data_IF_849481422716
#
_entry.id   IF_849481422716
#
_cell.length_a   1.000
_cell.length_b   1.000
_cell.length_c   1.000
_cell.angle_alpha   90.00
_cell.angle_beta   90.00
_cell.angle_gamma   90.00
#
_symmetry.space_group_name_H-M   'P 1'
#
loop_
_entity.id
_entity.type
_entity.pdbx_description
1 polymer ?
#
# COMPACT_ATOMS: atom_id res chain seq x y z
N UNK A 1 -4.88 1.00 -12.75
CA UNK A 1 -4.94 -0.25 -12.54
C UNK A 1 -6.54 -0.69 -12.72
N UNK A 2 -5.97 -1.89 -14.16
CA UNK A 2 -7.06 -2.68 -14.39
C UNK A 2 -7.42 -3.60 -13.54
N UNK A 3 -8.23 -3.98 -12.47
CA UNK A 3 -8.73 -5.45 -11.85
C UNK A 3 -8.80 -6.13 -12.65
N UNK A 4 -7.99 -7.58 -12.71
CA UNK A 4 -8.63 -8.42 -13.75
C UNK A 4 -9.52 -9.50 -13.57
N UNK A 5 -11.06 -9.70 -14.15
CA UNK A 5 -12.36 -9.93 -14.15
C UNK A 5 -12.30 -11.22 -13.29
N UNK A 6 -11.36 -12.03 -13.22
CA UNK A 6 -10.92 -12.80 -12.68
C UNK A 6 -10.43 -13.23 -11.04
N UNK A 7 -9.71 -12.28 -10.89
CA UNK A 7 -8.81 -11.90 -9.33
C UNK A 7 -9.96 -11.49 -8.76
N UNK A 8 -9.97 -12.72 -7.35
CA UNK A 8 -10.48 -12.28 -6.40
C UNK A 8 -9.73 -11.84 -5.28
N UNK A 9 -9.56 -10.51 -4.75
CA UNK A 9 -8.47 -9.70 -3.88
C UNK A 9 -9.64 -9.94 -2.62
N UNK A 10 -9.01 -10.82 -1.70
CA UNK A 10 -9.77 -10.88 -0.26
C UNK A 10 -8.56 -9.56 0.95
N UNK A 11 -9.45 -8.69 1.34
CA UNK A 11 -8.42 -7.70 1.91
C UNK A 11 -9.07 -7.99 3.20
N UNK A 12 -7.76 -7.80 4.38
CA UNK A 12 -8.38 -7.63 5.15
C UNK A 12 -7.94 -6.24 6.37
N UNK A 13 -8.42 -5.39 6.79
CA UNK A 13 -7.95 -4.03 7.54
C UNK A 13 -8.21 -4.39 9.09
N UNK A 14 -6.77 -3.73 9.18
CA UNK A 14 -7.02 -3.76 11.06
C UNK A 14 -8.52 -3.23 11.85
N UNK A 15 -8.66 -3.50 12.76
CA UNK A 15 -9.33 -2.83 13.87
C UNK A 15 -9.16 -1.18 13.89
N UNK A 16 -10.13 -0.84 13.73
CA UNK A 16 -10.22 1.25 14.11
C UNK A 16 -9.41 1.44 15.44
N UNK A 17 -8.49 2.05 15.51
CA UNK A 17 -7.96 2.45 16.81
C UNK A 17 -7.19 1.93 17.33
N UNK A 18 -6.90 0.52 17.04
CA UNK A 18 -6.31 -0.53 17.40
C UNK A 18 -4.43 0.03 16.58
N UNK A 19 -3.88 -0.43 17.92
CA UNK A 19 -2.23 -0.34 17.30
C UNK A 19 -1.59 -0.98 15.95
N UNK A 20 -2.51 -1.93 15.42
CA UNK A 20 -2.05 -2.47 14.40
C UNK A 20 -2.54 -1.87 13.49
N UNK A 21 -3.63 -0.66 13.33
CA UNK A 21 -3.82 0.30 12.39
C UNK A 21 -2.21 0.89 12.35
N UNK A 22 -2.06 1.58 13.69
CA UNK A 22 -0.75 2.88 13.57
C UNK A 22 0.32 2.34 13.07
N UNK A 23 0.68 0.81 12.85
CA UNK A 23 1.75 0.17 12.43
C UNK A 23 1.76 -0.03 10.58
N UNK A 24 0.14 -0.18 10.42
CA UNK A 24 0.54 -0.61 9.25
C UNK A 24 0.06 0.90 8.21
N UNK A 25 -0.40 2.03 8.76
CA UNK A 25 -0.23 3.54 8.75
C UNK A 25 1.42 3.75 8.57
N UNK A 26 1.76 3.59 9.57
CA UNK A 26 3.32 4.26 9.21
C UNK A 26 3.98 3.27 8.36
N UNK A 27 3.48 1.70 8.24
CA UNK A 27 3.94 0.93 6.99
C UNK A 27 3.91 1.66 5.71
N UNK A 28 2.51 2.16 5.26
CA UNK A 28 1.55 2.75 4.20
C UNK A 28 2.69 4.11 4.16
N UNK A 29 2.57 4.46 4.74
CA UNK A 29 3.92 6.19 4.69
C UNK A 29 5.06 6.12 4.38
N UNK A 30 6.06 4.77 4.64
CA UNK A 30 7.23 4.32 3.95
C UNK A 30 6.63 3.62 2.57
N UNK A 31 6.04 3.02 2.01
CA UNK A 31 5.64 2.41 0.88
C UNK A 31 5.96 3.73 -0.10
N UNK A 32 4.55 4.85 0.48
CA UNK A 32 4.90 6.06 -0.14
C UNK A 32 5.79 6.19 -0.71
N UNK A 33 7.02 6.62 0.54
CA UNK A 33 8.56 7.12 0.04
C UNK A 33 9.40 6.37 -1.23
N UNK A 34 8.96 5.08 -1.17
CA UNK A 34 9.55 4.16 -1.78
C UNK A 34 9.38 4.26 -3.23
N UNK A 35 7.63 4.24 -3.15
CA UNK A 35 7.54 4.34 -4.28
C UNK A 35 7.83 5.81 -5.79
N UNK A 36 7.83 7.14 -4.74
CA UNK A 36 8.12 8.15 -5.10
C UNK A 36 9.63 8.19 -5.66
N UNK A 37 10.45 7.18 -4.90
CA UNK A 37 11.57 6.99 -5.22
C UNK A 37 11.85 6.20 -6.49
N UNK A 38 11.16 5.41 -7.08
CA UNK A 38 11.14 4.38 -7.83
C UNK A 38 10.71 4.73 -9.11
N UNK A 39 9.92 6.08 -8.57
CA UNK A 39 9.24 6.37 -9.84
C UNK A 39 10.33 7.52 -10.69
N UNK A 40 11.34 8.13 -9.64
CA UNK A 40 12.44 8.97 -10.20
C UNK A 40 13.52 8.52 -10.38
N UNK A 41 13.88 6.99 -10.55
CA UNK A 41 14.55 6.59 -10.56
C UNK A 41 14.62 5.57 -11.75
N UNK A 42 13.21 6.12 -12.70
CA UNK A 42 13.01 5.11 -14.35
C UNK A 42 13.14 6.03 -14.97
N UNK A 43 14.34 6.15 -15.78
CA UNK A 43 14.91 7.24 -17.23
C UNK A 43 13.46 7.55 -17.96
N UNK A 44 13.62 8.54 -18.36
CA UNK A 44 12.62 8.99 -19.29
C UNK A 44 13.12 8.54 -21.09
#
# INVERSE_FOLDING_TARGET
>A
MAADPGLTLTIYTAEPESPAEEDLRLLAVWAVARDAAAADARPS
#
